data_IF_163193877390
#
_entry.id   IF_163193877390
#
_cell.length_a   1.000
_cell.length_b   1.000
_cell.length_c   1.000
_cell.angle_alpha   90.00
_cell.angle_beta   90.00
_cell.angle_gamma   90.00
#
_symmetry.space_group_name_H-M   'P 1'
#
loop_
_entity.id
_entity.type
_entity.pdbx_description
1 polymer ?
#
# COMPACT_ATOMS: atom_id res chain seq x y z
N UNK A 1 -11.32 -8.33 -9.15
CA UNK A 1 -9.83 -9.25 -8.21
C UNK A 1 -8.80 -8.34 -8.71
N UNK A 2 -7.72 -8.21 -7.51
CA UNK A 2 -6.91 -7.45 -7.76
C UNK A 2 -5.79 -8.28 -8.80
N UNK A 3 -5.04 -7.19 -9.70
CA UNK A 3 -3.78 -7.81 -10.59
C UNK A 3 -3.26 -7.07 -10.44
N UNK A 4 -1.58 -7.68 -11.31
CA UNK A 4 -0.44 -6.34 -11.35
C UNK A 4 -1.01 -4.95 -12.21
N UNK A 5 -0.43 -3.95 -11.02
CA UNK A 5 -0.21 -2.70 -11.43
C UNK A 5 -1.72 -2.06 -11.15
N UNK A 6 -2.62 -3.05 -10.44
CA UNK A 6 -3.84 -2.35 -9.76
C UNK A 6 -3.47 -1.56 -8.53
N UNK A 7 -3.92 -0.16 -8.33
CA UNK A 7 -4.22 0.64 -7.38
C UNK A 7 -4.59 0.07 -6.25
N UNK A 8 -4.04 -0.49 -4.79
CA UNK A 8 -4.82 -0.90 -3.57
C UNK A 8 -4.44 0.07 -2.65
N UNK A 9 -5.51 -0.63 -1.66
CA UNK A 9 -5.42 0.39 -0.35
C UNK A 9 -4.96 -0.82 0.81
N UNK A 10 -4.30 -0.18 1.60
CA UNK A 10 -3.39 -0.97 2.88
C UNK A 10 -4.64 -0.95 3.86
N UNK A 11 -4.90 -2.47 4.38
CA UNK A 11 -6.17 -2.39 5.16
C UNK A 11 -5.51 -2.82 7.00
N UNK A 12 -4.79 -2.28 7.28
CA UNK A 12 -3.98 -2.64 8.25
C UNK A 12 -2.51 -1.72 8.36
N UNK A 13 -2.35 -1.22 10.00
CA UNK A 13 -1.18 -0.42 9.88
C UNK A 13 0.10 -1.55 9.96
N UNK A 14 1.22 -1.34 9.65
CA UNK A 14 2.67 -1.99 9.53
C UNK A 14 3.35 -0.61 9.54
N UNK A 15 3.42 -0.55 11.65
CA UNK A 15 4.03 0.74 11.59
C UNK A 15 5.75 0.63 11.49
N UNK A 16 6.01 -0.54 11.61
CA UNK A 16 7.77 -0.87 11.68
C UNK A 16 7.74 -0.60 10.32
N UNK A 17 6.82 -0.02 9.40
CA UNK A 17 7.83 0.55 7.81
C UNK A 17 7.11 1.45 7.83
N UNK A 18 6.73 2.43 8.86
CA UNK A 18 5.56 4.15 8.47
C UNK A 18 4.87 3.78 7.99
N UNK A 19 3.85 2.92 7.62
CA UNK A 19 2.96 2.60 7.00
C UNK A 19 1.70 2.41 7.98
N UNK A 20 0.48 2.72 7.40
CA UNK A 20 -1.06 2.81 7.96
C UNK A 20 -2.33 2.87 7.27
N UNK A 21 -2.70 2.10 7.64
CA UNK A 21 -4.14 1.93 7.09
C UNK A 21 -4.52 2.99 6.26
N UNK A 22 -4.89 2.45 5.16
CA UNK A 22 -5.35 3.65 4.16
C UNK A 22 -4.50 4.30 3.37
N UNK A 23 -3.15 3.85 4.00
CA UNK A 23 -2.00 4.07 2.61
C UNK A 23 -2.45 3.10 1.69
N UNK A 24 -2.25 3.99 0.15
CA UNK A 24 -2.33 3.55 -0.99
C UNK A 24 -0.91 3.10 -1.84
N UNK A 25 -0.98 1.65 -2.45
CA UNK A 25 0.40 1.04 -2.84
C UNK A 25 -0.23 0.15 -4.41
N UNK A 26 0.74 0.14 -4.82
CA UNK A 26 0.54 -0.33 -6.58
C UNK A 26 1.33 -1.75 -6.42
N UNK A 27 0.04 -2.72 -6.84
CA UNK A 27 0.66 -4.13 -6.65
C UNK A 27 1.75 -4.40 -8.14
N UNK A 28 2.92 -4.77 -7.63
CA UNK A 28 4.35 -5.16 -8.61
C UNK A 28 4.19 -6.28 -8.96
N UNK A 29 3.58 -7.19 -8.25
CA UNK A 29 3.28 -8.43 -8.38
C UNK A 29 1.93 -9.57 -7.40
N UNK A 30 1.70 -10.08 -8.30
CA UNK A 30 0.58 -11.44 -7.52
C UNK A 30 1.00 -12.78 -7.39
N UNK A 31 1.28 -13.15 -6.36
CA UNK A 31 1.91 -14.20 -5.80
C UNK A 31 1.20 -15.67 -5.85
N UNK A 32 0.76 -16.54 -6.86
CA UNK A 32 0.66 -17.66 -7.13
C UNK A 32 -0.37 -18.04 -5.80
N UNK A 33 0.89 -18.27 -4.51
CA UNK A 33 -0.07 -19.01 -3.30
C UNK A 33 -1.20 -17.95 -2.54
N UNK A 34 -1.65 -16.63 -3.48
CA UNK A 34 -2.25 -15.45 -2.57
C UNK A 34 -1.17 -14.78 -2.09
N UNK A 35 -1.57 -13.25 -1.77
CA UNK A 35 -1.25 -12.72 -1.70
C UNK A 35 -0.47 -12.01 -2.58
N UNK A 36 -0.09 -10.35 -2.20
CA UNK A 36 0.80 -9.15 -3.41
C UNK A 36 2.00 -8.93 -2.77
N UNK A 37 2.53 -8.60 -3.57
CA UNK A 37 3.99 -7.81 -3.63
C UNK A 37 3.34 -6.22 -3.79
N UNK A 38 4.03 -5.15 -2.89
CA UNK A 38 2.88 -4.19 -3.04
C UNK A 38 4.20 -2.81 -2.89
N UNK A 39 4.07 -2.27 -3.84
CA UNK A 39 4.78 -0.72 -3.74
C UNK A 39 4.00 0.53 -3.19
N UNK A 40 4.76 0.62 -2.36
CA UNK A 40 4.21 2.14 -1.75
C UNK A 40 5.45 2.98 -1.52
N UNK A 41 4.71 4.48 -2.71
CA UNK A 41 5.40 5.65 -2.68
C UNK A 41 4.54 6.90 -2.32
N UNK A 42 5.96 7.90 -1.87
CA UNK A 42 5.76 9.07 -1.77
C UNK A 42 4.52 9.61 -3.26
N UNK A 43 4.08 10.60 -2.92
CA UNK A 43 2.76 11.49 -4.44
C UNK A 43 4.43 11.87 -5.20
N UNK A 44 5.79 12.38 -4.47
CA UNK A 44 6.17 13.12 -5.60
C UNK A 44 7.20 11.90 -5.86
N UNK A 45 7.15 10.70 -5.96
CA UNK A 45 7.95 9.42 -6.66
C UNK A 45 9.04 8.64 -6.07
N UNK A 46 8.95 9.20 -4.98
CA UNK A 46 9.81 7.98 -3.86
C UNK A 46 9.73 7.03 -3.52
N UNK A 47 10.17 5.47 -3.21
CA UNK A 47 9.42 4.73 -2.72
C UNK A 47 9.90 4.30 -1.30
N UNK A 48 8.99 3.96 -0.90
CA UNK A 48 9.29 4.23 0.71
C UNK A 48 9.34 2.60 1.06
N UNK A 49 8.22 1.82 0.47
CA UNK A 49 8.73 0.45 0.71
C UNK A 49 8.42 -0.32 -0.27
N UNK A 50 8.96 -1.79 -0.48
CA UNK A 50 7.73 -3.09 -1.34
C UNK A 50 7.87 -4.04 -0.34
N UNK A 51 6.63 -4.73 -0.02
CA UNK A 51 5.96 -5.20 0.67
C UNK A 51 5.49 -6.24 0.58
N UNK A 52 5.63 -7.88 0.60
CA UNK A 52 5.01 -8.72 0.47
C UNK A 52 3.73 -9.00 1.29
N UNK A 53 2.58 -8.61 1.09
CA UNK A 53 1.01 -8.88 2.09
C UNK A 53 -0.06 -9.54 1.43
N UNK A 54 -0.38 -10.51 2.43
CA UNK A 54 -1.46 -11.61 2.39
C UNK A 54 -2.81 -10.42 2.07
N UNK A 55 -3.47 -11.31 0.94
CA UNK A 55 -4.69 -10.59 0.57
C UNK A 55 -5.83 -10.06 1.71
N UNK A 56 -5.80 -10.59 2.86
CA UNK A 56 -6.35 -9.57 3.91
C UNK A 56 -6.15 -8.44 4.07
N UNK A 57 -4.77 -8.11 3.98
CA UNK A 57 -3.90 -6.79 4.10
C UNK A 57 -4.30 -5.67 3.52
N UNK A 58 -5.19 -6.23 2.54
CA UNK A 58 -4.72 -4.71 1.44
C UNK A 58 -6.56 -5.29 0.96
N UNK A 59 -6.76 -4.16 -0.09
CA UNK A 59 -7.89 -3.86 -0.59
C UNK A 59 -8.05 -3.36 -1.94
N UNK A 60 -8.86 -3.77 -2.99
CA UNK A 60 -9.25 -2.83 -4.06
C UNK A 60 -9.59 -1.42 -3.95
N UNK A 61 -9.71 -0.59 -4.68
CA UNK A 61 -9.96 0.80 -5.04
C UNK A 61 -11.79 0.50 -4.71
N UNK A 62 -12.43 1.44 -4.01
CA UNK A 62 -14.28 1.22 -3.81
C UNK A 62 -14.29 2.73 -4.99
N UNK A 63 -15.80 2.19 -4.60
CA UNK A 63 -16.19 3.71 -5.40
C UNK A 63 -16.47 4.79 -4.74
N UNK A 64 -16.19 5.54 -5.83
CA UNK A 64 -16.42 6.97 -5.00
C UNK A 64 -15.76 7.35 -3.81
N UNK A 65 -13.96 6.64 -4.05
CA UNK A 65 -13.10 6.94 -2.51
C UNK A 65 -12.29 8.29 -3.19
N UNK A 66 -11.49 8.90 -2.61
CA UNK A 66 -10.65 9.84 -2.85
C UNK A 66 -9.64 9.79 -2.03
N UNK A 67 -8.48 9.97 -2.54
CA UNK A 67 -7.56 9.68 -1.69
C UNK A 67 -7.15 10.88 -0.70
N UNK A 68 -6.11 10.82 0.13
CA UNK A 68 -5.78 11.66 1.04
C UNK A 68 -4.26 11.87 1.52
N UNK A 69 -3.98 13.00 1.51
CA UNK A 69 -2.40 12.71 1.80
C UNK A 69 -1.92 13.41 2.92
N UNK A 70 -0.80 12.50 3.91
CA UNK A 70 -0.50 12.66 4.64
C UNK A 70 0.87 13.06 4.67
N UNK A 71 1.73 13.32 5.83
CA UNK A 71 3.29 13.49 5.82
C UNK A 71 3.87 12.14 6.09
N UNK A 72 4.57 12.06 5.83
CA UNK A 72 5.54 10.72 6.50
C UNK A 72 6.88 11.85 7.02
N UNK A 73 7.15 11.20 8.25
CA UNK A 73 7.40 12.61 9.18
C UNK A 73 9.21 11.37 9.83
N UNK A 74 9.95 12.22 10.16
CA UNK A 74 11.36 11.36 10.54
C UNK A 74 10.77 11.23 11.61
N UNK A 75 11.23 9.79 11.55
CA UNK A 75 11.03 9.41 13.36
C UNK A 75 11.88 9.98 14.73
N UNK A 76 11.21 10.05 15.47
CA UNK A 76 12.35 10.77 16.58
C UNK A 76 12.40 11.92 16.30
N UNK A 77 12.22 12.53 15.75
CA UNK A 77 12.90 13.78 15.66
C UNK A 77 12.79 14.27 17.48
#
# INVERSE_FOLDING_TARGET
MIQEHDTVVLAADLPELGLARGDVGTVVMVHAAGGYEVEFMTLDGETIAVVSLPSKKVRPIGRREIAHARSLRATAA
#
